data_IF_774267094251
#
_entry.id   IF_774267094251
#
_cell.length_a   1.000
_cell.length_b   1.000
_cell.length_c   1.000
_cell.angle_alpha   90.00
_cell.angle_beta   90.00
_cell.angle_gamma   90.00
#
_symmetry.space_group_name_H-M   'P 1'
#
loop_
_entity.id
_entity.type
_entity.pdbx_description
1 polymer ?
#
# COMPACT_ATOMS: atom_id res chain seq x y z
N UNK A 1 57.16 -4.67 -18.67
CA UNK A 1 56.33 -3.85 -18.80
C UNK A 1 54.65 -4.57 -19.12
N UNK A 2 54.30 -5.34 -17.75
CA UNK A 2 52.95 -5.82 -17.72
C UNK A 2 51.98 -5.06 -17.09
N UNK A 3 51.13 -4.45 -18.15
CA UNK A 3 49.78 -3.71 -18.17
C UNK A 3 48.93 -5.05 -17.51
N UNK A 4 48.69 -4.87 -16.08
CA UNK A 4 47.54 -5.48 -15.55
C UNK A 4 46.38 -4.92 -15.95
N UNK A 5 45.35 -5.05 -16.67
CA UNK A 5 44.35 -4.08 -17.22
C UNK A 5 43.10 -4.77 -15.66
N UNK A 6 43.04 -3.94 -14.67
CA UNK A 6 41.67 -3.94 -13.82
C UNK A 6 40.77 -4.33 -14.55
N UNK A 7 39.45 -5.36 -14.25
CA UNK A 7 38.25 -5.57 -14.92
C UNK A 7 37.18 -4.78 -14.23
N UNK A 8 36.90 -3.96 -15.23
CA UNK A 8 35.66 -3.03 -15.00
C UNK A 8 34.13 -3.57 -14.74
N UNK A 9 34.11 -4.05 -13.68
CA UNK A 9 33.08 -5.14 -13.37
C UNK A 9 31.97 -3.99 -12.35
N UNK A 10 31.95 -3.20 -12.47
CA UNK A 10 30.52 -2.54 -11.78
C UNK A 10 29.40 -1.84 -12.02
N UNK A 11 29.09 -2.03 -13.75
CA UNK A 11 27.77 -1.41 -13.43
C UNK A 11 26.82 -2.45 -13.92
N UNK A 12 27.01 -3.32 -14.11
CA UNK A 12 26.44 -4.64 -13.94
C UNK A 12 25.72 -4.38 -12.35
N UNK A 13 26.52 -4.89 -11.71
CA UNK A 13 25.80 -4.90 -9.85
C UNK A 13 25.15 -4.28 -9.58
N UNK A 14 25.40 -2.45 -10.27
CA UNK A 14 24.43 -1.48 -9.87
C UNK A 14 22.88 -1.39 -10.41
N UNK A 15 23.07 -1.77 -11.72
CA UNK A 15 21.75 -2.05 -12.49
C UNK A 15 20.95 -3.29 -11.84
N UNK A 16 21.43 -4.69 -11.71
CA UNK A 16 21.14 -5.15 -10.83
C UNK A 16 20.12 -5.19 -9.31
N UNK A 17 21.11 -3.95 -8.74
CA UNK A 17 20.72 -3.78 -7.34
C UNK A 17 19.26 -3.05 -7.36
N UNK A 18 19.22 -1.56 -8.49
CA UNK A 18 18.17 -0.80 -8.79
C UNK A 18 17.00 -1.85 -8.99
N UNK A 19 17.41 -2.51 -9.74
CA UNK A 19 15.85 -3.31 -10.46
C UNK A 19 15.68 -4.22 -9.39
N UNK A 20 16.57 -4.53 -8.58
CA UNK A 20 15.97 -5.53 -7.25
C UNK A 20 14.97 -4.76 -6.14
N UNK A 21 15.82 -3.64 -6.18
CA UNK A 21 15.44 -2.78 -5.21
C UNK A 21 13.86 -2.02 -5.92
N UNK A 22 13.81 -1.64 -6.95
CA UNK A 22 12.65 -1.27 -7.58
C UNK A 22 11.62 -2.19 -7.85
N UNK A 23 12.15 -3.83 -8.06
CA UNK A 23 11.16 -4.71 -8.08
C UNK A 23 10.28 -4.34 -6.36
N UNK A 24 11.03 -5.02 -5.31
CA UNK A 24 10.87 -4.64 -3.92
C UNK A 24 9.80 -3.26 -3.14
N UNK A 25 10.08 -2.39 -4.05
CA UNK A 25 9.53 -1.49 -3.70
C UNK A 25 8.17 -1.11 -4.53
N UNK A 26 8.36 -1.55 -5.62
CA UNK A 26 7.01 -1.76 -6.38
C UNK A 26 5.81 -2.85 -6.24
N UNK A 27 6.76 -3.89 -5.52
CA UNK A 27 5.83 -4.85 -4.72
C UNK A 27 5.00 -4.33 -3.88
N UNK A 28 5.82 -3.93 -2.73
CA UNK A 28 5.02 -3.16 -1.54
C UNK A 28 4.47 -2.20 -1.61
N UNK A 29 4.38 -1.33 -2.65
CA UNK A 29 3.51 -0.71 -3.42
C UNK A 29 1.97 -1.23 -3.44
N UNK A 30 2.60 -2.44 -4.47
CA UNK A 30 0.99 -2.86 -5.07
C UNK A 30 0.48 -3.32 -3.58
N UNK A 31 1.22 -3.98 -2.58
CA UNK A 31 0.24 -4.63 -1.49
C UNK A 31 -0.06 -3.52 -1.08
N UNK A 32 0.46 -2.27 -0.94
CA UNK A 32 -0.69 -1.31 0.22
C UNK A 32 -1.93 -0.74 -0.40
N UNK A 33 -1.24 -0.08 -1.87
CA UNK A 33 -2.44 0.00 -2.44
C UNK A 33 -3.62 -0.66 -2.56
N UNK A 34 -3.52 -2.15 -2.38
CA UNK A 34 -4.94 -2.81 -2.40
C UNK A 34 -5.99 -2.56 -1.26
N UNK A 35 -5.35 -2.09 -0.15
CA UNK A 35 -5.90 -1.62 0.62
C UNK A 35 -7.14 -0.41 0.29
N UNK A 36 -6.79 1.01 -0.17
CA UNK A 36 -7.50 1.93 -0.30
C UNK A 36 -8.28 1.90 -1.64
N UNK A 37 -7.98 0.63 -2.20
CA UNK A 37 -8.40 0.40 -3.24
C UNK A 37 -9.96 -0.53 -3.07
N UNK A 38 -9.53 -1.43 -1.61
CA UNK A 38 -11.02 -2.07 -1.22
C UNK A 38 -11.91 -1.06 -0.62
N UNK A 39 -10.78 -0.05 0.01
CA UNK A 39 -12.44 0.50 1.01
C UNK A 39 -13.39 1.87 0.01
N UNK A 40 -12.47 2.08 -1.53
CA UNK A 40 -13.54 2.73 -2.35
C UNK A 40 -14.53 1.70 -3.02
N UNK A 41 -13.94 0.46 -3.09
CA UNK A 41 -14.44 -0.41 -3.73
C UNK A 41 -16.18 -0.88 -3.10
N UNK A 42 -15.47 -0.71 -1.46
CA UNK A 42 -16.34 -0.50 -0.31
C UNK A 42 -18.14 0.01 -0.09
N UNK A 43 -17.66 1.77 -0.36
CA UNK A 43 -18.35 2.52 -0.68
C UNK A 43 -18.91 2.46 -2.62
N UNK A 44 -18.18 2.18 -3.30
CA UNK A 44 -19.22 2.04 -4.18
C UNK A 44 -20.51 0.90 -4.01
N UNK A 45 -20.20 -0.23 -3.29
CA UNK A 45 -21.33 -1.60 -2.96
C UNK A 45 -20.86 -2.37 -3.27
N UNK A 46 -19.35 -2.68 -3.70
CA UNK A 46 -18.83 -3.91 -3.69
C UNK A 46 -19.43 -4.77 -3.09
N UNK A 47 -19.26 -6.18 -3.17
CA UNK A 47 -19.60 -7.71 -2.28
C UNK A 47 -21.19 -7.98 -1.70
N UNK A 48 -21.09 -8.68 -2.03
CA UNK A 48 -22.66 -8.92 -1.26
C UNK A 48 -22.79 -8.61 0.13
N UNK A 49 -23.36 -8.44 0.90
CA UNK A 49 -23.83 -8.09 2.23
C UNK A 49 -24.17 -9.86 3.11
N UNK A 50 -23.48 -9.93 3.36
CA UNK A 50 -23.80 -11.16 4.54
C UNK A 50 -23.63 -11.13 6.06
N UNK A 51 -24.43 -11.83 6.38
CA UNK A 51 -24.42 -12.31 8.21
C UNK A 51 -23.87 -13.05 9.11
N UNK A 52 -23.02 -12.25 9.55
CA UNK A 52 -21.32 -13.08 10.00
C UNK A 52 -21.95 -12.74 11.83
N UNK A 53 -21.94 -14.19 12.39
CA UNK A 53 -21.82 -13.96 13.55
C UNK A 53 -20.11 -13.80 14.03
N UNK A 54 -19.68 -13.09 15.09
CA UNK A 54 -18.51 -13.34 15.42
C UNK A 54 -18.49 -14.01 16.30
N UNK A 55 -17.27 -15.57 16.28
CA UNK A 55 -16.60 -16.47 17.12
C UNK A 55 -15.51 -16.15 18.07
N UNK A 56 -15.00 -14.92 17.41
CA UNK A 56 -13.67 -14.68 17.80
C UNK A 56 -13.73 -12.91 17.54
N UNK A 57 -13.59 -12.82 19.04
CA UNK A 57 -13.55 -11.01 19.10
C UNK A 57 -12.22 -10.12 18.47
N UNK A 58 -11.98 -8.83 18.08
CA UNK A 58 -11.30 -8.13 17.68
C UNK A 58 -10.60 -6.96 18.37
N UNK A 59 -9.74 -6.42 19.34
CA UNK A 59 -9.44 -5.06 19.38
C UNK A 59 -8.94 -4.88 18.50
N UNK A 60 -8.87 -4.03 17.39
CA UNK A 60 -7.81 -3.31 16.54
C UNK A 60 -8.49 -2.81 15.25
N UNK A 61 -7.38 -2.71 14.26
CA UNK A 61 -7.63 -2.19 12.77
C UNK A 61 -6.65 -2.88 12.05
N UNK A 62 -6.56 -3.29 10.76
CA UNK A 62 -5.86 -4.08 9.70
C UNK A 62 -4.35 -3.56 9.70
N UNK A 63 -4.39 -2.42 10.58
CA UNK A 63 -2.91 -1.65 10.50
C UNK A 63 -1.82 -2.34 11.78
N UNK A 64 -1.84 -3.43 11.61
CA UNK A 64 -1.08 -4.36 12.26
C UNK A 64 -0.75 -4.02 14.11
N UNK A 65 -2.23 -3.52 14.44
CA UNK A 65 -2.46 -3.50 16.08
C UNK A 65 -3.61 -4.58 15.95
N UNK A 66 -3.47 -5.67 16.50
CA UNK A 66 -4.87 -6.82 16.74
C UNK A 66 -4.75 -8.12 16.01
N UNK A 67 -5.24 -8.67 16.61
CA UNK A 67 -5.53 -10.35 16.12
C UNK A 67 -6.57 -10.13 15.09
N UNK A 68 -6.80 -10.62 13.99
CA UNK A 68 -8.34 -10.62 12.80
C UNK A 68 -9.21 -11.51 14.12
N UNK A 69 -10.02 -11.15 14.50
CA UNK A 69 -11.72 -11.70 15.20
C UNK A 69 -12.25 -12.59 13.81
N UNK A 70 -12.78 -13.76 14.68
CA UNK A 70 -13.23 -14.63 13.43
C UNK A 70 -14.70 -14.41 13.42
N UNK A 71 -15.18 -14.56 12.14
CA UNK A 71 -16.72 -14.38 11.76
C UNK A 71 -16.82 -16.08 11.74
N UNK A 72 -18.51 -15.93 11.38
CA UNK A 72 -19.01 -17.27 10.77
C UNK A 72 -19.89 -16.76 9.95
N UNK A 73 -20.26 -17.12 8.64
CA UNK A 73 -21.30 -16.91 8.01
C UNK A 73 -22.30 -17.33 8.09
N UNK A 74 -23.71 -17.18 8.44
CA UNK A 74 -24.70 -17.34 8.62
C UNK A 74 -25.59 -18.54 7.51
N UNK A 75 -25.05 -18.10 6.50
CA UNK A 75 -25.99 -18.47 5.21
C UNK A 75 -24.64 -19.87 4.98
N UNK A 76 -23.55 -20.24 4.57
CA UNK A 76 -22.77 -20.94 4.56
C UNK A 76 -21.63 -21.42 5.61
N UNK A 77 -22.03 -21.37 6.37
CA UNK A 77 -21.04 -21.65 7.48
C UNK A 77 -19.54 -21.43 7.67
N UNK A 78 -19.43 -20.61 6.17
CA UNK A 78 -17.89 -19.85 6.10
C UNK A 78 -16.92 -19.22 7.33
N UNK A 79 -15.95 -19.86 7.18
CA UNK A 79 -14.99 -18.62 8.08
C UNK A 79 -14.78 -17.60 7.71
N UNK A 80 -14.50 -16.21 8.23
CA UNK A 80 -14.04 -14.94 7.63
C UNK A 80 -13.37 -13.95 8.64
N UNK A 81 -12.35 -13.19 8.63
CA UNK A 81 -11.73 -12.58 9.25
C UNK A 81 -12.36 -11.03 9.39
N UNK A 82 -12.65 -10.29 10.83
CA UNK A 82 -13.47 -9.14 11.03
C UNK A 82 -12.34 -8.54 12.02
N UNK A 83 -12.36 -7.23 11.89
CA UNK A 83 -11.55 -6.19 12.86
C UNK A 83 -12.32 -5.21 13.49
N UNK A 84 -12.07 -4.69 14.44
CA UNK A 84 -13.38 -4.20 15.77
C UNK A 84 -14.39 -4.45 16.03
N UNK A 85 -14.24 -5.76 15.93
CA UNK A 85 -16.01 -6.50 16.26
C UNK A 85 -15.62 -7.17 17.49
N UNK A 86 -16.82 -7.78 18.30
CA UNK A 86 -16.75 -8.12 19.11
C UNK A 86 -16.85 -9.79 19.46
N UNK A 87 -17.07 -10.60 19.96
CA UNK A 87 -17.52 -12.09 20.41
C UNK A 87 -18.92 -12.10 21.09
N UNK A 88 -19.99 -12.93 19.86
CA UNK A 88 -20.98 -13.15 19.67
C UNK A 88 -21.72 -12.14 19.33
N UNK A 89 -21.45 -10.83 19.02
CA UNK A 89 -22.45 -9.95 18.37
C UNK A 89 -22.63 -10.76 16.99
N UNK A 90 -23.66 -10.14 16.35
CA UNK A 90 -24.02 -10.47 14.68
C UNK A 90 -23.67 -8.71 13.56
N UNK A 91 -22.89 -9.40 12.87
CA UNK A 91 -22.47 -8.15 12.11
C UNK A 91 -22.92 -8.43 10.08
N UNK A 92 -23.18 -7.29 9.70
CA UNK A 92 -23.60 -7.89 8.34
C UNK A 92 -22.26 -6.88 7.76
N UNK A 93 -21.51 -7.97 6.83
CA UNK A 93 -20.23 -7.93 6.21
C UNK A 93 -20.20 -7.63 4.86
N UNK A 94 -19.09 -7.45 4.30
CA UNK A 94 -18.71 -7.39 2.89
C UNK A 94 -17.45 -7.75 2.58
N UNK A 95 -18.07 -8.83 0.96
CA UNK A 95 -16.20 -9.15 0.92
C UNK A 95 -15.47 -7.81 0.40
N UNK A 96 -14.26 -8.22 -0.06
CA UNK A 96 -13.20 -7.19 -0.48
C UNK A 96 -12.91 -7.76 -1.96
N UNK A 97 -12.80 -6.58 -3.09
CA UNK A 97 -12.48 -6.55 -4.20
C UNK A 97 -11.33 -7.74 -4.41
N UNK A 98 -10.55 -6.90 -3.69
CA UNK A 98 -8.69 -7.67 -3.48
C UNK A 98 -8.53 -8.18 -2.48
N UNK A 99 -8.46 -9.29 -2.18
CA UNK A 99 -8.07 -10.16 -1.24
C UNK A 99 -6.64 -10.52 -1.00
N UNK A 100 -6.02 -10.12 -0.08
CA UNK A 100 -4.27 -9.86 -0.79
C UNK A 100 -4.14 -10.51 1.17
N UNK A 101 -3.56 -11.84 0.97
CA UNK A 101 -2.96 -12.48 2.50
C UNK A 101 -3.80 -14.13 2.63
N UNK A 102 -2.76 -14.16 3.31
CA UNK A 102 -3.17 -15.83 3.55
C UNK A 102 -4.77 -16.04 4.38
N UNK A 103 -5.21 -15.33 4.60
CA UNK A 103 -6.78 -15.34 4.99
C UNK A 103 -7.84 -14.51 4.26
N UNK A 104 -9.00 -15.20 4.16
CA UNK A 104 -10.01 -13.58 3.47
C UNK A 104 -10.64 -12.63 4.67
N UNK A 105 -10.40 -11.20 4.33
CA UNK A 105 -11.27 -10.45 5.15
C UNK A 105 -11.89 -9.95 4.72
N UNK A 106 -13.38 -9.40 5.95
CA UNK A 106 -14.48 -8.86 4.84
C UNK A 106 -14.57 -7.39 5.98
N UNK A 107 -15.35 -6.27 5.56
CA UNK A 107 -15.40 -4.84 6.33
C UNK A 107 -17.04 -5.36 6.73
N UNK A 108 -17.31 -4.63 7.74
CA UNK A 108 -18.41 -5.02 8.52
C UNK A 108 -18.91 -3.39 8.29
N UNK A 109 -18.37 -2.62 8.66
CA UNK A 109 -18.63 -0.92 8.63
C UNK A 109 -17.99 -0.34 8.07
N UNK A 110 -18.45 1.65 7.53
CA UNK A 110 -18.02 1.77 6.77
C UNK A 110 -16.98 2.81 7.80
N UNK A 111 -16.86 2.59 9.57
CA UNK A 111 -15.45 3.15 10.01
C UNK A 111 -14.55 2.52 10.06
N UNK A 112 -14.56 0.31 9.94
CA UNK A 112 -13.84 -0.28 9.85
C UNK A 112 -12.85 0.14 8.12
N UNK A 113 -13.82 0.05 7.00
CA UNK A 113 -13.29 0.44 6.04
C UNK A 113 -12.51 1.38 5.65
N UNK A 114 -12.52 2.30 6.51
CA UNK A 114 -12.26 3.68 6.26
C UNK A 114 -10.41 3.71 7.18
N UNK A 115 -10.77 2.51 7.58
CA UNK A 115 -8.99 2.78 8.65
C UNK A 115 -8.38 1.63 7.68
N UNK A 116 -8.60 1.56 6.83
CA UNK A 116 -7.45 0.95 5.70
C UNK A 116 -6.96 1.86 4.90
N UNK A 117 -7.79 3.27 4.78
CA UNK A 117 -7.18 4.35 3.94
C UNK A 117 -5.46 5.39 4.90
N UNK A 118 -5.48 4.44 5.72
CA UNK A 118 -4.16 4.87 6.55
C UNK A 118 -3.41 4.26 5.85
N UNK A 119 -3.75 3.01 5.17
CA UNK A 119 -2.22 1.91 3.67
C UNK A 119 -1.91 2.99 2.77
N UNK A 120 -2.47 4.57 2.62
CA UNK A 120 -2.07 5.68 1.88
C UNK A 120 -0.79 6.13 1.90
N UNK A 121 -0.40 5.90 4.10
CA UNK A 121 1.15 6.36 4.13
C UNK A 121 2.37 5.35 3.54
N UNK A 122 1.93 4.29 3.93
CA UNK A 122 3.24 3.05 3.28
C UNK A 122 2.99 3.47 1.92
N UNK A 123 1.18 3.45 1.03
CA UNK A 123 1.95 3.77 -0.41
C UNK A 123 2.09 4.66 -1.13
N UNK A 124 2.57 6.34 -0.52
CA UNK A 124 3.39 7.20 -1.08
C UNK A 124 4.12 6.48 -0.39
N UNK A 125 4.96 6.57 0.86
CA UNK A 125 6.35 6.51 1.28
C UNK A 125 6.96 5.41 0.39
N UNK A 126 6.60 4.35 0.00
CA UNK A 126 7.18 3.29 -1.08
C UNK A 126 6.51 3.64 -2.98
N UNK A 127 5.72 4.07 -3.09
CA UNK A 127 5.02 4.41 -4.16
C UNK A 127 5.93 5.17 -4.89
N UNK A 128 5.97 6.57 -4.06
CA UNK A 128 6.69 7.81 -4.66
C UNK A 128 8.16 7.64 -5.26
N UNK A 129 9.29 6.86 -4.03
CA UNK A 129 10.60 6.39 -5.01
C UNK A 129 10.72 5.09 -5.71
N UNK A 130 9.78 4.25 -5.64
CA UNK A 130 9.31 3.48 -7.08
C UNK A 130 9.39 4.43 -8.49
N UNK A 131 7.92 5.18 -8.56
CA UNK A 131 7.61 6.08 -9.18
C UNK A 131 9.33 7.26 -9.78
N UNK A 132 9.56 7.82 -8.71
CA UNK A 132 11.05 8.14 -8.98
C UNK A 132 12.15 7.38 -9.71
N UNK A 133 12.09 6.30 -9.87
CA UNK A 133 13.47 5.38 -10.08
C UNK A 133 13.07 4.63 -11.32
N UNK A 134 12.00 4.71 -11.79
CA UNK A 134 10.84 4.13 -13.24
C UNK A 134 11.32 5.47 -13.70
N UNK A 135 10.85 6.68 -12.96
CA UNK A 135 10.92 7.75 -14.24
C UNK A 135 12.83 8.19 -14.32
N UNK A 136 13.21 7.90 -13.05
CA UNK A 136 14.72 8.10 -13.79
C UNK A 136 15.63 7.12 -14.53
N UNK A 137 15.02 5.65 -14.71
CA UNK A 137 15.45 4.76 -15.69
C UNK A 137 14.62 4.94 -17.60
N UNK A 138 13.49 5.04 -17.17
CA UNK A 138 12.68 5.32 -18.81
C UNK A 138 12.94 6.15 -19.04
N UNK A 139 12.24 7.99 -18.16
CA UNK A 139 12.14 9.01 -18.82
C UNK A 139 13.25 9.87 -18.12
N UNK A 140 14.54 9.93 -17.94
CA UNK A 140 15.69 10.64 -17.35
C UNK A 140 15.50 12.30 -17.52
N UNK A 141 15.46 12.28 -18.62
CA UNK A 141 15.00 13.70 -19.07
C UNK A 141 13.35 14.60 -18.38
N UNK A 142 12.33 13.74 -17.79
CA UNK A 142 11.57 14.59 -17.65
C UNK A 142 11.91 14.99 -15.79
N UNK A 143 12.45 13.64 -15.65
CA UNK A 143 12.82 14.03 -14.11
C UNK A 143 14.04 15.46 -14.02
N UNK A 144 14.80 15.69 -14.89
CA UNK A 144 15.33 16.83 -14.88
C UNK A 144 14.92 17.96 -15.25
N UNK A 145 13.85 17.84 -16.04
CA UNK A 145 12.55 18.99 -15.70
C UNK A 145 12.08 19.68 -14.52
N UNK A 146 11.89 18.23 -13.72
CA UNK A 146 10.99 18.65 -12.60
C UNK A 146 11.85 19.17 -11.66
N UNK A 147 13.46 18.58 -11.65
CA UNK A 147 14.25 19.01 -10.48
C UNK A 147 14.56 20.45 -10.90
N UNK A 148 14.67 21.02 -12.13
CA UNK A 148 15.00 22.15 -12.56
C UNK A 148 13.52 23.26 -12.40
N UNK A 149 12.86 22.97 -11.94
CA UNK A 149 11.22 23.70 -11.26
C UNK A 149 11.12 23.87 -10.30
N UNK A 150 11.63 22.82 -9.52
CA UNK A 150 11.56 22.59 -8.03
C UNK A 150 12.72 23.74 -7.62
N UNK A 151 13.59 23.67 -8.32
CA UNK A 151 14.80 24.14 -7.82
C UNK A 151 15.04 26.10 -8.20
N UNK A 152 14.10 26.36 -9.20
CA UNK A 152 13.82 27.51 -9.51
C UNK A 152 12.78 27.77 -8.40
N UNK A 153 11.66 27.38 -7.83
CA UNK A 153 10.80 28.00 -7.01
C UNK A 153 11.30 27.98 -5.28
N UNK A 154 12.70 26.90 -5.23
CA UNK A 154 12.76 27.39 -3.83
C UNK A 154 14.05 28.80 -3.98
N UNK A 155 14.46 28.78 -5.23
CA UNK A 155 15.68 30.14 -5.43
C UNK A 155 14.80 31.18 -5.12
N UNK A 156 13.16 31.10 -5.85
CA UNK A 156 12.58 32.36 -5.66
C UNK A 156 11.95 32.77 -4.48
N UNK A 157 12.21 32.01 -2.98
CA UNK A 157 11.40 32.35 -2.06
C UNK A 157 12.55 32.99 -0.91
N UNK A 158 13.64 33.23 -1.34
CA UNK A 158 14.40 34.04 -0.77
C UNK A 158 14.66 35.24 -1.03
N UNK A 159 14.09 35.82 -2.37
CA UNK A 159 13.94 37.19 -2.69
C UNK A 159 12.84 37.91 -2.32
N UNK A 160 11.88 37.20 -1.41
CA UNK A 160 10.15 37.92 -1.05
C UNK A 160 10.51 38.63 0.41
N UNK A 161 11.37 38.64 1.13
CA UNK A 161 11.50 39.01 2.54
C UNK A 161 12.63 40.21 2.41
N UNK A 162 12.72 40.32 1.48
CA UNK A 162 13.80 41.91 1.49
C UNK A 162 12.14 43.11 0.49
N UNK A 163 11.30 43.37 1.21
CA UNK A 163 10.35 45.02 0.78
C UNK A 163 9.99 45.07 1.91
#
# INVERSE_FOLDING_TARGET
MSNTAEPKRTPFLIYLLIAVLGFCLGSATLFFVSQPINVVAYWLGYGEARQVVVTEGSSGFSLGRGDPGEGRVVADNSTVRLYGVRHGETVTARERLIDVGANSYAFHSPLSAAADLLYLIPTVLFGFPFVLLVLGVVAPNRLRGITERLNKRSGNTQGSTQA
#
